data_IF_641004334098
#
_entry.id   IF_641004334098
#
_cell.length_a   1.000
_cell.length_b   1.000
_cell.length_c   1.000
_cell.angle_alpha   90.00
_cell.angle_beta   90.00
_cell.angle_gamma   90.00
#
_symmetry.space_group_name_H-M   'P 1'
#
loop_
_entity.id
_entity.type
_entity.pdbx_description
1 polymer ?
#
# COMPACT_ATOMS: atom_id res chain seq x y z
N UNK A 1 44.13 -10.86 -18.82
CA UNK A 1 42.73 -10.96 -18.18
C UNK A 1 43.97 -11.62 -17.03
N UNK A 2 44.03 -11.13 -15.52
CA UNK A 2 44.69 -11.91 -14.35
C UNK A 2 43.70 -13.20 -13.82
N UNK A 3 44.50 -13.82 -14.15
CA UNK A 3 43.41 -15.33 -13.44
C UNK A 3 43.94 -15.18 -11.59
N UNK A 4 43.34 -14.47 -11.09
CA UNK A 4 43.28 -14.34 -9.86
C UNK A 4 42.53 -15.50 -9.47
N UNK A 5 43.33 -16.48 -8.57
CA UNK A 5 43.02 -17.65 -8.01
C UNK A 5 41.46 -17.44 -7.11
N UNK A 6 40.07 -17.75 -7.14
CA UNK A 6 38.99 -17.40 -7.10
C UNK A 6 39.14 -17.41 -5.45
N UNK A 7 40.20 -17.91 -4.80
CA UNK A 7 40.24 -17.60 -2.85
C UNK A 7 40.92 -16.21 -2.90
N UNK A 8 41.64 -15.31 -3.50
CA UNK A 8 41.92 -14.30 -3.22
C UNK A 8 40.85 -13.19 -3.79
N UNK A 9 39.76 -13.52 -4.32
CA UNK A 9 38.38 -12.86 -4.59
C UNK A 9 37.83 -12.90 -3.28
N UNK A 10 37.68 -13.74 -2.77
CA UNK A 10 36.88 -14.26 -1.83
C UNK A 10 36.97 -13.85 -0.37
N UNK A 11 39.12 -13.20 -0.44
CA UNK A 11 39.48 -12.91 0.72
C UNK A 11 39.21 -11.58 0.40
N UNK A 12 39.44 -10.91 -0.69
CA UNK A 12 39.22 -9.46 -0.84
C UNK A 12 37.61 -8.91 -0.53
N UNK A 13 36.76 -9.58 -0.88
CA UNK A 13 35.24 -9.00 -0.54
C UNK A 13 34.97 -9.75 0.80
N UNK A 14 36.05 -10.25 1.42
CA UNK A 14 35.47 -10.51 3.10
C UNK A 14 36.03 -9.60 3.66
N UNK A 15 37.39 -8.79 2.90
CA UNK A 15 37.83 -7.52 3.63
C UNK A 15 37.17 -6.42 3.36
N UNK A 16 36.14 -6.18 2.05
CA UNK A 16 35.54 -5.55 1.97
C UNK A 16 34.57 -5.31 3.13
N UNK A 17 33.87 -6.51 2.51
CA UNK A 17 32.52 -6.52 3.70
C UNK A 17 32.80 -5.81 5.18
N UNK A 18 33.88 -6.60 5.77
CA UNK A 18 34.24 -5.73 6.92
C UNK A 18 35.06 -4.07 7.09
N UNK A 19 35.63 -3.50 5.91
CA UNK A 19 35.92 -2.39 5.57
C UNK A 19 34.36 -1.81 5.52
N UNK A 20 33.73 -1.82 4.56
CA UNK A 20 32.45 -1.23 4.13
C UNK A 20 31.40 -1.08 5.89
N UNK A 21 31.26 -2.12 6.63
CA UNK A 21 30.62 -1.96 7.76
C UNK A 21 31.26 -1.43 9.13
N UNK A 22 32.85 -1.86 8.92
CA UNK A 22 33.80 -0.35 9.85
C UNK A 22 33.57 0.77 9.76
N UNK A 23 33.34 1.72 8.14
CA UNK A 23 33.17 2.40 7.65
C UNK A 23 32.45 3.79 8.49
N UNK A 24 31.19 2.52 8.61
CA UNK A 24 29.62 2.88 9.02
C UNK A 24 29.41 2.99 10.43
N UNK A 25 30.55 2.33 11.44
CA UNK A 25 30.86 2.28 12.46
C UNK A 25 31.68 2.94 12.80
N UNK A 26 33.17 3.81 12.52
CA UNK A 26 33.98 4.90 12.44
C UNK A 26 33.20 6.41 12.95
N UNK A 27 32.22 6.34 11.32
CA UNK A 27 31.83 7.50 11.47
C UNK A 27 30.47 7.67 12.88
N UNK A 28 30.22 6.89 12.72
CA UNK A 28 29.02 6.73 14.21
C UNK A 28 29.45 6.42 15.58
N UNK A 29 31.12 6.31 15.91
CA UNK A 29 31.73 6.22 16.85
C UNK A 29 31.33 7.30 18.58
N UNK A 30 31.25 8.58 18.18
CA UNK A 30 30.90 9.50 18.70
C UNK A 30 32.48 9.96 19.06
N UNK A 31 32.54 11.21 19.72
CA UNK A 31 33.75 11.68 20.38
C UNK A 31 33.83 12.19 21.85
N UNK A 32 34.92 11.57 22.15
CA UNK A 32 35.26 11.89 23.77
C UNK A 32 34.99 10.87 24.56
N UNK A 33 35.10 10.33 25.57
CA UNK A 33 35.38 9.45 26.57
C UNK A 33 34.67 8.54 26.34
N UNK A 34 33.24 8.59 25.59
CA UNK A 34 32.13 7.74 25.12
C UNK A 34 32.44 7.11 24.39
N UNK A 35 33.42 6.79 23.73
CA UNK A 35 33.55 6.52 21.82
C UNK A 35 33.67 4.67 21.94
N UNK A 36 32.87 4.68 21.14
CA UNK A 36 32.82 3.09 20.67
C UNK A 36 34.16 2.25 20.07
N UNK A 37 34.37 1.16 21.04
CA UNK A 37 35.80 0.73 21.06
C UNK A 37 35.73 -0.29 19.24
N UNK A 38 35.03 -0.40 18.81
CA UNK A 38 34.97 -1.94 17.75
C UNK A 38 34.65 0.08 16.48
N UNK A 39 36.12 -0.22 15.60
CA UNK A 39 35.65 1.05 14.11
C UNK A 39 36.42 0.24 13.26
N UNK A 40 36.69 0.86 12.31
CA UNK A 40 36.99 0.14 10.99
C UNK A 40 38.04 -0.47 10.32
N UNK A 41 39.26 -0.67 11.73
CA UNK A 41 40.14 -1.98 12.03
C UNK A 41 39.26 -3.33 12.43
N UNK A 42 38.43 -2.82 13.26
CA UNK A 42 38.00 -4.06 14.27
C UNK A 42 37.20 -4.58 13.40
N UNK A 43 36.20 -4.21 12.72
CA UNK A 43 35.67 -4.77 11.64
C UNK A 43 36.18 -5.54 10.21
N UNK A 44 37.12 -5.14 9.98
CA UNK A 44 37.86 -5.24 9.09
C UNK A 44 38.71 -6.62 9.33
N UNK A 45 39.35 -6.72 10.37
CA UNK A 45 39.96 -8.12 11.04
C UNK A 45 38.87 -8.64 11.79
N UNK A 46 37.82 -8.84 12.03
CA UNK A 46 37.15 -10.11 12.68
C UNK A 46 36.63 -10.61 11.25
N UNK A 47 35.97 -9.80 10.00
CA UNK A 47 35.67 -10.53 8.89
C UNK A 47 37.22 -11.12 8.55
N UNK A 48 38.36 -10.63 8.23
CA UNK A 48 39.09 -11.29 7.70
C UNK A 48 40.05 -12.74 8.90
N UNK A 49 39.21 -12.50 9.97
CA UNK A 49 39.23 -14.04 10.97
C UNK A 49 38.20 -14.71 10.45
N UNK A 50 36.97 -14.75 10.33
CA UNK A 50 36.12 -15.29 9.93
C UNK A 50 36.69 -16.05 8.61
N UNK A 51 37.14 -15.39 7.86
CA UNK A 51 37.36 -16.04 6.60
C UNK A 51 38.63 -16.71 6.36
N UNK A 52 39.64 -16.75 7.25
CA UNK A 52 41.18 -17.36 7.70
C UNK A 52 40.96 -18.61 8.26
N UNK A 53 39.52 -18.45 9.34
CA UNK A 53 39.49 -20.07 10.04
C UNK A 53 38.40 -20.90 9.28
N UNK A 54 37.21 -20.15 8.86
CA UNK A 54 36.36 -21.04 8.16
C UNK A 54 37.46 -21.81 6.79
N UNK A 55 38.65 -21.14 6.31
CA UNK A 55 39.61 -21.70 5.32
C UNK A 55 40.26 -23.00 6.09
N UNK A 56 40.57 -23.15 7.21
CA UNK A 56 41.31 -24.29 8.31
C UNK A 56 40.74 -25.19 8.50
N UNK A 57 39.53 -24.52 9.63
CA UNK A 57 38.43 -25.77 10.20
C UNK A 57 37.75 -25.43 10.64
N UNK A 58 36.02 -25.79 10.24
CA UNK A 58 35.20 -25.45 10.97
C UNK A 58 35.11 -25.11 12.70
N UNK A 59 35.79 -26.03 13.42
CA UNK A 59 35.94 -26.01 14.50
C UNK A 59 36.84 -24.65 15.00
N UNK A 60 38.30 -24.13 13.89
CA UNK A 60 38.50 -23.08 14.43
C UNK A 60 37.43 -21.48 14.28
N UNK A 61 36.88 -21.91 13.39
CA UNK A 61 35.89 -20.82 13.10
C UNK A 61 34.83 -21.11 14.23
N UNK A 62 34.27 -21.65 14.99
CA UNK A 62 33.25 -22.18 16.30
C UNK A 62 34.36 -21.28 17.33
N UNK A 63 35.38 -21.86 17.33
CA UNK A 63 36.24 -21.09 18.51
C UNK A 63 36.67 -19.20 18.29
N UNK A 64 36.83 -19.28 16.94
CA UNK A 64 36.77 -17.68 16.36
C UNK A 64 35.65 -16.76 17.25
N UNK A 65 34.55 -17.47 16.57
CA UNK A 65 33.18 -16.57 16.87
C UNK A 65 32.78 -16.36 18.32
N UNK A 66 33.50 -17.68 19.40
CA UNK A 66 33.37 -17.85 21.16
C UNK A 66 34.74 -16.73 21.48
N UNK A 67 35.53 -16.23 20.56
CA UNK A 67 36.54 -15.14 21.51
C UNK A 67 36.06 -13.94 21.25
N UNK A 68 35.44 -14.10 19.91
CA UNK A 68 35.12 -12.46 19.39
C UNK A 68 33.49 -12.31 20.28
N UNK A 69 32.81 -13.05 20.53
CA UNK A 69 31.15 -13.28 21.62
C UNK A 69 32.40 -12.86 22.74
N UNK A 70 33.15 -13.33 23.88
CA UNK A 70 33.67 -13.09 24.75
C UNK A 70 33.92 -11.97 24.71
N UNK A 71 35.16 -11.28 24.03
CA UNK A 71 36.07 -9.99 23.68
C UNK A 71 34.52 -8.92 23.66
N UNK A 72 33.69 -9.23 22.67
CA UNK A 72 32.53 -8.11 22.91
C UNK A 72 31.66 -7.88 24.42
N UNK A 73 31.39 -9.04 25.09
CA UNK A 73 30.80 -9.23 25.80
C UNK A 73 31.23 -8.55 27.37
N UNK A 74 32.90 -8.63 27.73
CA UNK A 74 34.08 -8.32 28.23
C UNK A 74 33.99 -6.88 27.92
N UNK A 75 33.98 -6.50 26.96
CA UNK A 75 34.03 -4.84 26.24
C UNK A 75 33.11 -4.00 26.74
N UNK A 76 31.40 -4.81 27.02
CA UNK A 76 30.49 -4.48 27.23
C UNK A 76 30.66 -4.36 28.83
N UNK A 77 30.57 -5.23 29.26
CA UNK A 77 30.38 -5.64 30.92
C UNK A 77 31.30 -4.41 31.57
N UNK A 78 32.86 -4.00 30.96
CA UNK A 78 33.73 -3.34 31.45
C UNK A 78 33.35 -1.86 31.21
N UNK A 79 32.33 -1.85 30.73
CA UNK A 79 31.87 0.27 30.43
C UNK A 79 30.61 -0.11 31.47
N UNK A 80 30.77 0.63 32.72
CA UNK A 80 29.41 0.47 33.59
C UNK A 80 28.56 1.86 33.17
N UNK A 81 28.77 2.68 32.04
CA UNK A 81 27.99 4.09 31.81
C UNK A 81 27.88 3.98 30.32
N UNK A 82 26.57 4.45 30.77
CA UNK A 82 24.87 4.85 29.52
C UNK A 82 25.16 3.78 28.52
N UNK A 83 24.35 2.32 28.75
CA UNK A 83 23.74 1.47 27.42
C UNK A 83 24.66 2.08 26.04
N UNK A 84 25.78 1.65 25.86
CA UNK A 84 26.22 1.05 24.37
C UNK A 84 25.39 0.40 23.98
N UNK A 85 25.05 0.73 22.82
CA UNK A 85 23.53 -0.38 21.99
C UNK A 85 24.29 -1.30 21.66
N UNK A 86 23.77 -2.75 22.60
CA UNK A 86 24.15 -4.09 21.59
C UNK A 86 24.38 -4.62 20.22
N UNK A 87 24.02 -3.16 19.57
CA UNK A 87 23.59 -3.72 17.78
C UNK A 87 25.39 -3.58 17.74
N UNK A 88 26.00 -3.29 17.99
CA UNK A 88 27.44 -2.60 17.65
C UNK A 88 28.41 -4.53 18.07
N UNK A 89 27.83 -5.17 18.97
CA UNK A 89 28.45 -5.95 19.42
C UNK A 89 27.96 -7.42 18.48
N UNK A 90 26.78 -7.29 17.90
CA UNK A 90 25.70 -8.19 17.58
C UNK A 90 26.20 -7.72 16.20
N UNK A 91 26.46 -6.34 15.72
CA UNK A 91 27.05 -6.76 14.48
C UNK A 91 28.37 -7.02 13.95
N UNK A 92 29.51 -6.94 15.06
CA UNK A 92 30.53 -7.54 15.64
C UNK A 92 30.51 -9.33 14.50
N UNK A 93 29.48 -10.02 15.77
CA UNK A 93 29.62 -11.11 15.29
C UNK A 93 29.12 -11.54 13.81
N UNK A 94 28.50 -10.92 13.53
CA UNK A 94 27.74 -11.10 11.94
C UNK A 94 28.92 -10.72 11.00
N UNK A 95 29.87 -9.63 11.33
CA UNK A 95 30.73 -9.42 10.67
C UNK A 95 31.69 -10.76 10.09
N UNK A 96 32.07 -11.91 11.40
CA UNK A 96 33.31 -12.50 11.60
C UNK A 96 32.13 -13.73 10.54
N UNK A 97 30.85 -14.13 11.28
CA UNK A 97 30.18 -14.77 9.98
C UNK A 97 29.70 -14.30 8.73
N UNK A 98 29.67 -13.62 7.96
CA UNK A 98 30.01 -12.90 6.69
C UNK A 98 31.31 -13.02 5.97
N UNK A 99 32.08 -12.85 6.73
CA UNK A 99 33.58 -12.60 6.39
C UNK A 99 33.87 -14.52 6.62
N UNK A 100 33.56 -15.54 6.66
CA UNK A 100 33.48 -16.55 6.20
C UNK A 100 32.84 -17.13 5.53
N UNK A 101 31.36 -16.41 5.32
CA UNK A 101 30.24 -17.12 4.44
C UNK A 101 31.21 -16.27 2.86
N UNK A 102 31.61 -15.60 2.64
CA UNK A 102 32.72 -14.75 1.77
C UNK A 102 33.10 -16.06 0.96
N UNK A 103 33.78 -16.77 1.75
CA UNK A 103 35.00 -18.06 1.37
C UNK A 103 33.43 -19.44 0.58
N UNK A 104 32.50 -19.26 0.90
CA UNK A 104 31.85 -20.46 0.01
C UNK A 104 30.50 -19.79 -0.93
N UNK A 105 29.98 -18.53 -0.20
CA UNK A 105 28.93 -18.11 -1.19
C UNK A 105 28.90 -16.17 -1.21
N UNK A 106 30.28 -15.96 -2.14
CA UNK A 106 30.77 -14.49 -2.64
C UNK A 106 29.60 -13.45 -2.57
N UNK A 107 28.70 -13.74 -3.48
CA UNK A 107 27.56 -13.00 -3.80
C UNK A 107 26.67 -12.68 -2.58
N UNK A 108 25.71 -13.70 -1.92
CA UNK A 108 24.76 -13.72 -0.64
C UNK A 108 25.96 -13.13 0.32
N UNK A 109 27.07 -13.35 0.75
CA UNK A 109 27.62 -12.49 1.78
C UNK A 109 28.22 -11.31 1.48
N UNK A 110 28.53 -11.06 0.44
CA UNK A 110 28.54 -9.04 -0.41
C UNK A 110 26.66 -8.84 -0.20
N UNK A 111 26.08 -9.13 -0.37
CA UNK A 111 24.71 -8.66 -0.46
C UNK A 111 24.14 -8.59 0.88
N UNK A 112 24.30 -9.45 1.94
CA UNK A 112 24.42 -9.04 3.46
C UNK A 112 25.07 -8.48 4.23
N UNK A 113 26.20 -8.44 3.77
CA UNK A 113 27.47 -7.26 4.42
C UNK A 113 27.01 -5.69 3.84
N UNK A 114 25.98 -5.56 2.64
CA UNK A 114 25.59 -4.12 2.16
C UNK A 114 24.35 -4.14 3.02
N UNK A 115 23.37 -5.11 3.28
CA UNK A 115 22.36 -4.81 3.91
C UNK A 115 22.30 -4.39 5.54
N UNK A 116 23.82 -5.10 5.96
CA UNK A 116 23.97 -4.81 7.39
C UNK A 116 24.43 -3.62 7.35
N UNK A 117 25.07 -3.06 6.30
CA UNK A 117 25.62 -1.73 6.62
C UNK A 117 24.97 -0.48 6.11
N UNK A 118 23.70 -0.70 5.86
CA UNK A 118 22.75 0.06 5.38
C UNK A 118 21.91 -0.19 6.34
N UNK A 119 21.27 -0.80 7.41
CA UNK A 119 20.81 -1.15 8.32
C UNK A 119 21.54 -0.41 9.87
N UNK A 120 22.71 -0.33 10.11
CA UNK A 120 23.27 0.23 10.58
C UNK A 120 23.25 1.66 10.20
N UNK A 121 23.92 1.95 8.65
CA UNK A 121 23.89 3.47 8.90
C UNK A 121 22.31 4.30 8.99
N UNK A 122 21.23 3.82 8.69
CA UNK A 122 20.31 3.91 8.64
C UNK A 122 19.39 3.94 10.41
N UNK A 123 20.37 3.71 11.44
CA UNK A 123 19.88 4.09 13.00
C UNK A 123 19.32 5.21 12.67
N UNK A 124 19.97 6.58 12.67
CA UNK A 124 19.86 7.69 13.07
C UNK A 124 18.41 8.25 12.40
N UNK A 125 18.38 8.22 11.38
CA UNK A 125 17.32 8.58 10.48
C UNK A 125 15.94 7.65 10.85
N UNK A 126 15.59 6.13 11.55
CA UNK A 126 15.12 5.54 11.92
C UNK A 126 14.55 5.93 13.34
N UNK A 127 15.31 6.34 14.27
CA UNK A 127 15.30 6.96 15.32
C UNK A 127 14.48 8.34 15.39
N UNK A 128 15.12 8.91 14.34
CA UNK A 128 14.69 10.54 13.90
C UNK A 128 13.28 10.28 13.62
N UNK A 129 12.57 9.37 12.33
CA UNK A 129 11.50 8.90 12.21
C UNK A 129 10.47 8.73 12.96
N UNK A 130 11.01 7.48 14.10
CA UNK A 130 10.02 7.10 14.89
C UNK A 130 10.09 8.32 15.98
N UNK A 131 10.71 8.70 16.37
CA UNK A 131 10.58 9.35 17.52
C UNK A 131 9.81 11.42 17.43
N UNK A 132 10.34 11.72 15.77
CA UNK A 132 9.97 12.79 15.53
C UNK A 132 8.50 12.91 14.81
N UNK A 133 8.69 12.13 13.60
CA UNK A 133 7.96 11.88 12.17
C UNK A 133 6.53 11.55 12.50
N UNK A 134 6.76 9.95 13.32
CA UNK A 134 5.25 9.23 13.80
C UNK A 134 4.72 9.34 15.03
N UNK A 135 3.77 10.21 15.30
CA UNK A 135 2.95 10.02 16.32
C UNK A 135 3.19 8.65 16.57
N UNK A 136 2.75 8.36 18.43
CA UNK A 136 2.70 7.35 18.82
C UNK A 136 0.99 6.44 18.36
N UNK A 137 0.15 7.53 17.99
CA UNK A 137 -0.95 6.90 17.48
C UNK A 137 -0.68 6.47 15.80
N UNK A 138 -0.06 7.06 15.26
CA UNK A 138 0.11 6.67 13.50
C UNK A 138 1.18 5.40 13.67
N UNK A 139 1.96 5.24 14.71
CA UNK A 139 2.83 3.83 14.90
C UNK A 139 2.26 2.43 15.14
N UNK A 140 0.99 2.64 16.39
CA UNK A 140 0.17 1.99 16.73
C UNK A 140 -0.43 1.39 15.25
N UNK A 141 -1.12 1.98 14.81
CA UNK A 141 -2.32 1.86 13.40
C UNK A 141 -1.43 1.75 12.26
N UNK A 142 0.54 1.90 12.06
CA UNK A 142 0.98 1.12 11.11
C UNK A 142 1.07 -0.09 11.65
N UNK A 143 1.47 -0.30 12.79
CA UNK A 143 1.92 -1.94 13.32
C UNK A 143 0.53 -2.66 13.34
N UNK A 144 -0.99 -2.09 13.46
CA UNK A 144 -2.34 -2.97 12.88
C UNK A 144 -2.20 -2.94 11.83
N UNK A 145 -2.12 -2.52 11.11
CA UNK A 145 -1.84 -2.71 9.49
C UNK A 145 -0.99 -3.63 9.03
N UNK A 146 0.12 -3.54 9.75
CA UNK A 146 1.11 -4.65 9.19
C UNK A 146 0.52 -5.91 9.88
N UNK A 147 0.48 -5.69 11.46
CA UNK A 147 -0.46 -7.35 11.99
C UNK A 147 -1.51 -7.75 11.11
N UNK A 148 -2.38 -7.14 10.57
CA UNK A 148 -3.56 -7.59 9.48
C UNK A 148 -2.84 -7.81 8.24
N UNK A 149 -1.57 -7.15 7.51
CA UNK A 149 -1.08 -7.89 6.03
C UNK A 149 -0.40 -9.04 6.55
N UNK A 150 0.87 -9.05 7.22
CA UNK A 150 1.78 -10.03 7.94
C UNK A 150 1.39 -11.20 8.45
N UNK A 151 0.33 -10.91 9.36
CA UNK A 151 -0.28 -12.15 10.26
C UNK A 151 -1.67 -12.95 9.83
N UNK A 152 -2.30 -12.06 9.75
CA UNK A 152 -3.71 -12.51 9.53
C UNK A 152 -3.95 -12.73 7.85
N UNK A 153 -3.50 -12.03 7.32
CA UNK A 153 -3.79 -12.29 5.66
C UNK A 153 -2.94 -13.85 5.15
N UNK A 154 -2.09 -13.95 5.38
CA UNK A 154 -1.45 -15.38 4.91
C UNK A 154 -2.62 -16.59 5.70
N UNK A 155 -3.04 -16.29 6.49
CA UNK A 155 -3.92 -17.42 7.92
C UNK A 155 -4.99 -17.57 7.36
N UNK A 156 -5.39 -15.98 6.41
CA UNK A 156 -7.19 -16.47 5.94
C UNK A 156 -7.09 -17.41 4.71
N UNK A 157 -8.45 -18.28 4.47
CA UNK A 157 -8.13 -18.89 3.61
C UNK A 157 -8.72 -18.75 2.09
N UNK A 158 -7.76 -19.07 1.15
CA UNK A 158 -8.20 -18.54 -0.31
C UNK A 158 -9.41 -19.57 -0.63
N UNK A 159 -10.39 -19.62 -0.45
CA UNK A 159 -11.48 -20.10 -0.79
C UNK A 159 -13.42 -19.54 -1.00
N UNK A 160 -13.72 -19.37 -1.94
CA UNK A 160 -15.53 -19.21 -2.03
C UNK A 160 -16.22 -20.08 -0.81
N UNK A 161 -16.67 -19.43 -0.28
CA UNK A 161 -17.75 -19.94 0.88
C UNK A 161 -18.92 -19.22 0.91
N UNK A 162 -20.03 -19.64 1.52
CA UNK A 162 -21.22 -18.96 2.05
C UNK A 162 -22.39 -18.76 0.48
N UNK A 163 -23.29 -18.81 0.59
CA UNK A 163 -24.32 -18.68 -0.13
C UNK A 163 -24.19 -18.62 -1.65
N UNK A 164 -24.47 -19.25 -2.91
CA UNK A 164 -23.48 -19.50 -4.19
C UNK A 164 -21.82 -19.11 -4.75
N UNK A 165 -21.56 -19.64 -3.44
CA UNK A 165 -19.86 -19.41 -3.68
C UNK A 165 -19.77 -17.89 -3.38
N UNK A 166 -20.02 -16.93 -3.24
CA UNK A 166 -20.43 -15.45 -3.70
C UNK A 166 -18.78 -14.86 -2.78
N UNK A 167 -18.65 -15.45 -1.19
CA UNK A 167 -17.59 -14.58 -0.49
C UNK A 167 -16.23 -15.85 -0.38
N UNK A 168 -15.48 -14.68 -0.89
CA UNK A 168 -13.77 -14.96 -0.63
C UNK A 168 -13.31 -14.02 0.46
N UNK A 169 -13.13 -15.26 1.68
CA UNK A 169 -12.62 -14.13 2.73
C UNK A 169 -11.38 -13.93 2.31
N UNK A 170 -10.42 -14.05 1.86
CA UNK A 170 -9.31 -13.55 1.35
C UNK A 170 -9.45 -12.05 0.99
N UNK A 171 -10.33 -12.29 -0.19
CA UNK A 171 -10.91 -10.49 -0.97
C UNK A 171 -11.47 -9.73 0.32
N UNK A 172 -12.02 -10.18 1.03
CA UNK A 172 -13.01 -9.23 1.77
C UNK A 172 -11.84 -8.71 2.37
N UNK A 173 -10.85 -9.70 3.28
CA UNK A 173 -9.71 -8.69 4.05
C UNK A 173 -8.57 -8.40 3.09
N UNK A 174 -8.44 -8.35 1.76
CA UNK A 174 -7.47 -7.32 1.08
C UNK A 174 -8.42 -6.12 1.16
N UNK A 175 -10.16 -5.92 1.30
CA UNK A 175 -10.59 -4.87 1.34
C UNK A 175 -10.74 -4.38 2.59
N UNK A 176 -10.52 -4.77 3.61
CA UNK A 176 -10.17 -4.30 4.71
C UNK A 176 -8.93 -3.16 5.10
N UNK A 177 -7.61 -4.43 4.27
CA UNK A 177 -6.35 -3.90 4.83
C UNK A 177 -6.11 -2.72 3.51
N UNK A 178 -6.99 -2.59 2.31
CA UNK A 178 -7.44 -1.46 1.48
C UNK A 178 -7.71 -0.15 2.13
N UNK A 179 -9.21 -0.91 2.44
CA UNK A 179 -9.72 0.79 3.41
C UNK A 179 -8.39 1.09 4.62
N UNK A 180 -7.89 0.83 4.83
CA UNK A 180 -7.25 0.62 6.65
C UNK A 180 -5.79 1.51 5.38
N UNK A 181 -5.10 1.37 4.38
CA UNK A 181 -4.25 1.42 3.86
C UNK A 181 -4.38 2.94 3.64
N UNK A 182 -5.66 3.41 2.46
CA UNK A 182 -6.18 4.73 1.94
C UNK A 182 -6.39 5.74 3.28
N UNK A 183 -6.69 4.95 4.33
CA UNK A 183 -6.86 6.01 5.11
C UNK A 183 -5.56 6.36 5.88
N UNK A 184 -4.70 5.22 6.07
CA UNK A 184 -3.34 5.97 6.41
C UNK A 184 -2.81 6.84 5.61
N UNK A 185 -2.81 6.73 4.05
CA UNK A 185 -2.40 7.06 3.16
C UNK A 185 -2.95 9.03 3.26
N UNK A 186 -4.11 9.20 3.38
CA UNK A 186 -4.62 10.09 3.75
C UNK A 186 -4.37 10.95 4.77
N UNK A 187 -4.00 10.52 5.96
CA UNK A 187 -3.11 11.02 7.32
C UNK A 187 -2.54 11.94 6.94
N UNK A 188 -1.50 10.71 6.45
CA UNK A 188 -0.16 11.24 5.77
C UNK A 188 -0.07 12.55 5.00
N UNK A 189 -1.21 12.72 4.06
CA UNK A 189 -1.27 13.32 3.04
C UNK A 189 -1.84 14.65 3.45
N UNK A 190 -3.10 14.30 4.56
CA UNK A 190 -3.34 15.57 5.52
C UNK A 190 -1.89 16.55 6.18
N UNK A 191 -1.33 15.86 6.46
CA UNK A 191 -0.12 16.54 7.21
C UNK A 191 0.41 16.76 6.61
N UNK A 192 1.14 16.47 5.52
CA UNK A 192 2.28 16.96 4.44
C UNK A 192 1.78 17.95 3.94
N UNK A 193 0.69 17.84 3.11
CA UNK A 193 0.02 18.62 1.62
C UNK A 193 -1.15 19.57 2.46
N UNK A 194 -1.39 19.58 3.52
CA UNK A 194 -2.77 20.15 4.32
C UNK A 194 -3.85 19.12 4.04
N UNK A 195 -5.07 20.56 4.74
CA UNK A 195 -6.49 20.16 4.51
C UNK A 195 -6.77 20.22 2.85
N UNK A 196 -5.75 20.91 2.76
CA UNK A 196 -6.55 22.13 1.62
C UNK A 196 -6.39 21.02 0.07
N UNK A 197 -5.60 20.02 -0.21
CA UNK A 197 -4.52 19.34 -0.96
C UNK A 197 -5.07 18.03 -0.46
N UNK A 198 -4.44 17.70 0.16
CA UNK A 198 -3.97 16.06 0.93
C UNK A 198 -5.48 15.60 0.52
N UNK A 199 -6.62 15.19 1.02
CA UNK A 199 -7.82 14.45 0.70
C UNK A 199 -8.46 14.52 -0.57
N UNK A 200 -8.39 15.57 -1.49
CA UNK A 200 -8.71 15.26 -3.03
C UNK A 200 -7.66 14.69 -3.47
N UNK A 201 -6.50 14.86 -3.63
CA UNK A 201 -5.97 14.40 -3.97
C UNK A 201 -5.74 12.85 -3.52
N UNK A 202 -5.37 12.26 -2.72
CA UNK A 202 -5.97 10.84 -1.95
C UNK A 202 -6.80 10.20 -2.88
N UNK A 203 -7.64 11.07 -2.49
CA UNK A 203 -8.80 10.78 -2.90
C UNK A 203 -9.30 9.88 -4.74
N UNK A 204 -8.34 10.95 -5.74
CA UNK A 204 -8.48 10.49 -6.63
C UNK A 204 -7.31 9.40 -7.18
N UNK A 205 -6.27 9.42 -6.31
CA UNK A 205 -5.38 8.25 -6.91
C UNK A 205 -5.81 6.88 -6.16
N UNK A 206 -5.97 7.17 -4.70
CA UNK A 206 -6.91 5.33 -3.76
C UNK A 206 -7.83 5.30 -4.96
N UNK A 207 -8.56 5.86 -5.46
CA UNK A 207 -9.90 5.85 -6.35
C UNK A 207 -9.15 4.54 -7.82
N UNK A 208 -7.90 5.04 -8.11
CA UNK A 208 -7.09 3.80 -8.86
C UNK A 208 -6.81 2.60 -8.21
N UNK A 209 -7.35 2.36 -7.02
CA UNK A 209 -7.33 1.29 -6.49
C UNK A 209 -8.50 0.55 -6.08
N UNK A 210 -9.22 1.33 -5.58
CA UNK A 210 -11.11 1.34 -5.33
C UNK A 210 -11.38 2.17 -4.98
N UNK A 211 -12.62 3.05 -5.75
CA UNK A 211 -13.18 4.31 -5.35
C UNK A 211 -14.20 3.68 -4.76
N UNK A 212 -15.03 2.83 -4.72
CA UNK A 212 -15.76 2.27 -2.92
C UNK A 212 -15.06 1.84 -1.62
N UNK A 213 -13.86 1.59 -1.78
CA UNK A 213 -13.17 1.76 -0.92
C UNK A 213 -12.42 3.09 -0.20
N UNK A 214 -11.96 4.13 -1.14
CA UNK A 214 -12.30 5.43 -0.93
C UNK A 214 -13.00 6.03 -0.54
N UNK A 215 -14.26 6.14 -1.11
CA UNK A 215 -15.71 6.64 -0.53
C UNK A 215 -16.25 6.24 1.00
N UNK A 216 -15.66 4.70 1.71
CA UNK A 216 -16.21 4.36 2.42
C UNK A 216 -14.80 5.14 3.69
N UNK A 217 -13.91 5.41 3.35
CA UNK A 217 -12.60 5.70 3.81
C UNK A 217 -12.82 7.29 4.57
N UNK A 218 -13.27 7.68 3.09
CA UNK A 218 -13.90 9.36 3.02
C UNK A 218 -14.58 9.79 4.12
N UNK A 219 -16.09 9.06 3.90
CA UNK A 219 -17.22 9.11 4.89
C UNK A 219 -16.82 8.84 6.12
N UNK A 220 -16.09 8.14 6.62
CA UNK A 220 -15.51 7.54 7.92
C UNK A 220 -15.08 9.02 8.50
N UNK A 221 -14.35 9.47 7.56
CA UNK A 221 -13.57 10.56 8.15
C UNK A 221 -14.54 11.90 8.27
N UNK A 222 -15.14 12.21 7.08
CA UNK A 222 -16.54 13.05 7.75
C UNK A 222 -16.85 13.31 8.40
N UNK A 223 -17.37 11.66 8.98
CA UNK A 223 -18.24 11.45 10.48
C UNK A 223 -17.62 11.75 11.71
N UNK A 224 -16.21 11.73 11.25
CA UNK A 224 -15.26 11.83 12.59
C UNK A 224 -15.21 13.09 12.79
N UNK A 225 -14.46 14.28 11.69
CA UNK A 225 -14.72 15.37 12.07
C UNK A 225 -15.79 16.45 11.18
N UNK A 226 -16.54 17.02 11.16
CA UNK A 226 -17.62 17.80 10.66
C UNK A 226 -16.37 18.80 9.68
N UNK A 227 -15.79 19.26 10.22
CA UNK A 227 -14.39 20.04 9.64
C UNK A 227 -13.71 19.31 7.98
N UNK A 228 -13.74 18.17 8.33
CA UNK A 228 -13.20 17.58 7.14
C UNK A 228 -13.97 17.08 6.51
N UNK A 229 -15.31 17.74 6.05
CA UNK A 229 -16.83 16.83 5.29
C UNK A 229 -16.24 17.45 3.82
N UNK A 230 -16.18 18.70 3.76
CA UNK A 230 -15.72 19.19 1.92
C UNK A 230 -14.72 18.67 1.27
N UNK A 231 -13.80 18.50 2.37
CA UNK A 231 -12.49 18.04 2.07
C UNK A 231 -12.62 16.50 0.99
N UNK A 232 -13.46 15.36 2.78
CA UNK A 232 -13.73 14.16 2.07
C UNK A 232 -14.86 14.47 0.69
N UNK A 233 -15.55 14.98 0.80
CA UNK A 233 -16.28 14.61 -0.23
C UNK A 233 -15.57 15.09 -1.61
N UNK A 234 -14.53 16.30 -1.84
CA UNK A 234 -14.04 16.11 -2.98
C UNK A 234 -12.74 15.01 -3.31
N UNK A 235 -12.41 14.28 -2.30
CA UNK A 235 -11.71 12.78 -2.55
C UNK A 235 -12.64 12.13 -2.75
N UNK A 236 -13.88 11.33 -2.38
CA UNK A 236 -15.06 10.88 -2.29
C UNK A 236 -15.21 11.10 -4.09
N UNK A 237 -15.45 12.12 -4.18
CA UNK A 237 -16.17 12.48 -5.50
C UNK A 237 -15.17 12.26 -7.01
N UNK A 238 -13.62 12.87 -6.52
CA UNK A 238 -12.47 12.59 -7.13
C UNK A 238 -12.31 11.04 -7.69
N UNK A 239 -12.56 10.17 -6.69
CA UNK A 239 -12.53 8.71 -6.60
C UNK A 239 -13.30 8.39 -7.65
N UNK A 240 -13.91 8.73 -8.18
CA UNK A 240 -15.32 8.40 -9.34
C UNK A 240 -14.40 9.09 -10.84
N UNK A 241 -13.39 9.81 -10.56
CA UNK A 241 -13.00 10.14 -11.74
C UNK A 241 -11.89 9.51 -12.17
N UNK A 242 -11.25 8.86 -10.73
CA UNK A 242 -10.13 7.75 -11.30
C UNK A 242 -11.22 6.23 -11.72
N UNK A 243 -12.55 5.86 -11.61
CA UNK A 243 -13.23 4.94 -12.11
C UNK A 243 -13.01 5.02 -13.66
N UNK A 244 -13.62 6.36 -14.24
CA UNK A 244 -13.26 6.56 -15.35
C UNK A 244 -12.35 6.81 -16.33
N UNK A 245 -10.96 7.03 -15.58
CA UNK A 245 -9.80 6.34 -16.16
C UNK A 245 -9.45 5.49 -16.33
N UNK A 246 -9.67 4.97 -15.51
CA UNK A 246 -9.07 3.39 -15.13
C UNK A 246 -9.81 2.80 -16.25
N UNK A 247 -11.22 2.99 -16.41
CA UNK A 247 -12.34 2.17 -17.14
C UNK A 247 -11.80 2.68 -18.71
N UNK A 248 -11.19 3.51 -19.30
CA UNK A 248 -10.66 4.10 -20.59
C UNK A 248 -9.61 3.26 -20.95
N UNK A 249 -8.36 3.50 -19.91
CA UNK A 249 -7.41 2.69 -19.76
C UNK A 249 -7.51 1.15 -20.06
N UNK A 250 -8.44 0.68 -19.73
CA UNK A 250 -8.30 -0.74 -19.61
C UNK A 250 -8.98 -1.28 -21.22
N UNK A 251 -10.18 -0.27 -21.53
CA UNK A 251 -10.82 -0.49 -23.24
C UNK A 251 -9.64 0.07 -23.98
N UNK A 252 -8.50 0.59 -23.56
CA UNK A 252 -7.37 1.21 -24.70
C UNK A 252 -6.80 -0.80 -25.02
N UNK A 253 -6.70 -1.14 -23.42
CA UNK A 253 -5.54 -2.41 -23.39
C UNK A 253 -6.41 -3.42 -24.10
N UNK A 254 -7.82 -3.44 -24.23
CA UNK A 254 -8.49 -5.04 -24.80
C UNK A 254 -9.03 -4.74 -26.03
N UNK A 255 -9.86 -3.75 -26.37
CA UNK A 255 -10.69 -3.31 -27.60
C UNK A 255 -10.98 -2.36 -28.09
N UNK A 256 -10.09 -1.10 -28.61
CA UNK A 256 -9.94 0.29 -29.00
C UNK A 256 -11.71 0.59 -29.64
N UNK A 257 -12.07 -0.27 -30.56
CA UNK A 257 -13.37 0.05 -31.58
C UNK A 257 -14.33 0.12 -29.95
N UNK A 258 -14.90 -0.65 -28.97
CA UNK A 258 -15.42 0.00 -27.84
C UNK A 258 -15.34 1.08 -27.12
N UNK A 259 -13.93 1.30 -26.87
CA UNK A 259 -13.92 2.51 -26.42
C UNK A 259 -14.46 3.76 -27.55
N UNK A 260 -14.22 3.53 -28.50
CA UNK A 260 -15.15 4.31 -29.90
C UNK A 260 -16.28 4.83 -29.61
N UNK A 261 -16.62 3.41 -29.18
CA UNK A 261 -18.55 3.36 -29.28
C UNK A 261 -18.84 3.86 -27.34
N UNK A 262 -18.06 3.96 -26.32
CA UNK A 262 -18.13 4.53 -25.62
C UNK A 262 -17.57 6.17 -25.40
N UNK A 263 -16.95 6.79 -26.26
CA UNK A 263 -15.96 7.48 -26.06
C UNK A 263 -17.10 8.78 -25.32
N UNK A 264 -18.12 9.22 -26.02
CA UNK A 264 -19.23 10.40 -25.69
C UNK A 264 -19.93 10.19 -24.13
N UNK A 265 -20.28 8.70 -23.33
CA UNK A 265 -20.20 8.38 -22.46
C UNK A 265 -19.56 9.07 -21.64
N UNK A 266 -18.17 8.27 -21.48
CA UNK A 266 -17.26 8.40 -20.95
C UNK A 266 -16.21 9.89 -20.48
N UNK A 267 -16.22 10.70 -21.90
CA UNK A 267 -16.16 12.23 -21.61
C UNK A 267 -17.21 12.95 -21.15
N UNK A 268 -18.45 12.97 -21.33
CA UNK A 268 -19.36 13.43 -20.77
C UNK A 268 -19.05 13.09 -19.15
N UNK A 269 -19.08 12.05 -18.60
CA UNK A 269 -19.34 11.29 -17.70
C UNK A 269 -17.78 11.95 -16.71
N UNK A 270 -16.74 11.95 -17.13
CA UNK A 270 -15.55 12.41 -17.12
C UNK A 270 -15.40 14.20 -16.96
N UNK A 271 -15.81 14.77 -17.39
CA UNK A 271 -15.92 15.88 -17.26
C UNK A 271 -16.87 16.82 -16.48
N UNK A 272 -17.70 16.05 -16.28
CA UNK A 272 -19.26 16.45 -15.16
C UNK A 272 -18.31 16.43 -13.96
N UNK A 273 -18.17 15.16 -13.59
CA UNK A 273 -17.23 14.60 -12.13
C UNK A 273 -16.00 15.40 -12.19
N UNK A 274 -15.34 15.38 -12.80
CA UNK A 274 -14.02 16.97 -12.63
C UNK A 274 -14.58 17.93 -12.47
N UNK A 275 -15.31 18.32 -12.91
CA UNK A 275 -15.89 19.84 -12.74
C UNK A 275 -16.72 19.89 -11.34
N UNK A 276 -17.51 19.15 -11.29
CA UNK A 276 -18.28 18.74 -10.01
C UNK A 276 -17.21 18.62 -8.58
N UNK A 277 -16.08 17.83 -8.79
CA UNK A 277 -14.88 17.54 -7.80
C UNK A 277 -13.95 18.78 -7.90
N UNK A 278 -13.83 19.45 -8.79
CA UNK A 278 -13.03 20.75 -9.16
C UNK A 278 -13.58 21.91 -8.08
N UNK A 279 -15.14 22.10 -8.18
CA UNK A 279 -15.80 23.00 -7.55
C UNK A 279 -16.24 22.73 -6.20
N UNK A 280 -16.12 21.41 -5.79
CA UNK A 280 -16.25 20.76 -4.57
C UNK A 280 -14.59 21.37 -3.40
N UNK A 281 -13.71 21.12 -3.99
CA UNK A 281 -12.01 21.07 -3.69
C UNK A 281 -12.15 22.96 -3.70
N UNK A 282 -12.30 23.13 -5.09
CA UNK A 282 -12.09 25.28 -4.67
C UNK A 282 -12.72 25.46 -3.32
N UNK A 283 -14.09 24.85 -2.88
CA UNK A 283 -15.39 25.04 -1.60
C UNK A 283 -14.31 24.63 -0.61
N UNK A 284 -14.21 23.74 -0.39
CA UNK A 284 -12.90 22.79 0.56
C UNK A 284 -11.66 24.04 1.00
N UNK A 285 -11.11 24.43 -0.04
CA UNK A 285 -10.05 25.26 -0.35
C UNK A 285 -10.25 26.86 0.71
N UNK A 286 -11.14 27.27 0.35
CA UNK A 286 -12.04 28.78 0.96
C UNK A 286 -12.38 28.46 2.25
N UNK A 287 -12.78 27.42 2.38
CA UNK A 287 -13.34 26.58 4.19
C UNK A 287 -11.97 26.60 5.08
N UNK A 288 -11.86 28.25 5.51
CA UNK A 288 -10.73 28.08 6.64
C UNK A 288 -10.58 27.22 7.53
N UNK A 289 -9.97 25.81 7.89
CA UNK A 289 -10.19 25.21 9.59
C UNK A 289 -8.74 25.60 9.40
N UNK A 290 -8.07 26.64 10.14
CA UNK A 290 -6.79 26.49 11.26
C UNK A 290 -6.39 25.90 12.14
N UNK A 291 -6.03 24.71 11.69
CA UNK A 291 -5.54 23.91 13.23
C UNK A 291 -6.32 22.85 13.31
N UNK A 292 -7.51 22.31 11.97
CA UNK A 292 -7.82 20.80 12.75
C UNK A 292 -6.95 20.08 13.50
N UNK A 293 -7.21 20.05 14.58
CA UNK A 293 -6.09 19.28 15.80
C UNK A 293 -6.82 17.64 14.87
N UNK A 294 -5.67 17.26 14.48
CA UNK A 294 -6.04 15.88 14.25
C UNK A 294 -6.08 15.05 15.38
N UNK A 295 -7.09 14.76 15.80
CA UNK A 295 -7.62 14.10 17.21
C UNK A 295 -8.29 12.65 16.58
N UNK A 296 -8.60 12.66 15.08
CA UNK A 296 -9.41 11.93 14.61
C UNK A 296 -8.29 10.29 14.45
N UNK A 297 -9.04 9.44 15.40
CA UNK A 297 -8.01 7.99 15.83
C UNK A 297 -8.01 7.97 13.85
N UNK A 298 -6.02 7.85 13.74
CA UNK A 298 -6.29 7.67 12.41
C UNK A 298 -7.06 6.32 11.30
N UNK A 299 -7.58 5.52 12.17
CA UNK A 299 -7.97 3.83 11.56
C UNK A 299 -9.14 3.40 12.58
N UNK A 300 -10.26 3.43 12.01
CA UNK A 300 -11.28 2.45 12.64
C UNK A 300 -11.10 0.90 12.23
N UNK A 301 -10.67 0.13 12.55
CA UNK A 301 -10.40 -1.21 12.23
C UNK A 301 -12.33 -1.45 12.03
N UNK A 302 -12.60 -1.11 12.79
CA UNK A 302 -14.61 -1.09 13.25
C UNK A 302 -14.95 -0.55 11.79
N UNK A 303 -14.65 0.47 11.31
CA UNK A 303 -15.36 0.92 10.19
C UNK A 303 -14.58 -0.57 8.91
N UNK A 304 -13.59 -0.34 8.56
CA UNK A 304 -12.99 -1.15 7.78
C UNK A 304 -13.89 -3.26 7.55
N UNK A 305 -13.82 -3.71 8.65
CA UNK A 305 -14.98 -4.26 8.97
C UNK A 305 -16.38 -4.15 8.50
N UNK A 306 -16.69 -2.95 8.88
CA UNK A 306 -18.45 -2.65 8.80
C UNK A 306 -18.23 -2.57 6.99
N UNK A 307 -17.53 -1.87 6.56
CA UNK A 307 -17.35 -1.74 5.15
C UNK A 307 -17.02 -3.26 4.37
N UNK A 308 -15.96 -4.18 4.63
CA UNK A 308 -15.79 -5.50 4.45
C UNK A 308 -17.63 -5.97 4.48
N UNK A 309 -18.23 -6.29 5.32
CA UNK A 309 -19.43 -6.43 5.49
C UNK A 309 -20.41 -5.81 4.39
N UNK A 310 -20.71 -4.92 4.10
CA UNK A 310 -21.27 -4.22 3.36
C UNK A 310 -21.00 -4.93 1.62
N UNK A 311 -19.38 -4.64 1.34
CA UNK A 311 -19.19 -5.18 0.11
C UNK A 311 -19.65 -6.53 0.01
N UNK A 312 -19.55 -7.81 1.39
CA UNK A 312 -19.90 -9.34 1.42
C UNK A 312 -21.44 -9.41 1.14
N UNK A 313 -22.33 -8.14 1.41
CA UNK A 313 -23.63 -8.08 1.13
C UNK A 313 -24.09 -7.83 -0.24
N UNK A 314 -23.31 -6.82 -0.93
CA UNK A 314 -23.44 -6.51 -2.45
C UNK A 314 -22.80 -8.01 -3.42
N UNK A 315 -22.02 -8.50 -2.87
CA UNK A 315 -21.20 -10.09 -3.61
C UNK A 315 -22.47 -10.68 -3.47
N UNK A 316 -23.27 -11.30 -2.26
CA UNK A 316 -23.98 -12.35 -1.97
C UNK A 316 -25.22 -11.89 -2.56
N UNK A 317 -25.43 -10.38 -2.64
CA UNK A 317 -26.86 -10.43 -3.63
C UNK A 317 -26.52 -10.58 -4.83
N UNK A 318 -25.11 -9.84 -5.25
CA UNK A 318 -24.99 -9.71 -6.43
C UNK A 318 -24.91 -11.30 -7.19
N UNK A 319 -24.08 -12.60 -6.45
CA UNK A 319 -24.00 -13.70 -7.32
C UNK A 319 -25.74 -14.21 -7.06
N UNK A 320 -26.85 -14.05 -5.79
CA UNK A 320 -27.68 -14.48 -6.13
C UNK A 320 -28.77 -14.23 -7.59
N UNK A 321 -28.40 -12.59 -7.48
CA UNK A 321 -29.11 -12.05 -8.61
C UNK A 321 -28.87 -12.91 -10.06
N UNK A 322 -27.46 -13.30 -9.96
CA UNK A 322 -26.34 -14.00 -11.26
C UNK A 322 -27.43 -15.28 -11.17
N UNK A 323 -27.73 -15.91 -10.38
CA UNK A 323 -27.50 -17.30 -10.35
C UNK A 323 -29.63 -17.81 -10.95
N UNK A 324 -30.26 -16.96 -10.47
CA UNK A 324 -31.70 -16.14 -10.54
C UNK A 324 -31.96 -15.96 -12.64
N UNK A 325 -31.34 -15.32 -12.56
CA UNK A 325 -31.53 -14.24 -13.96
C UNK A 325 -31.05 -15.45 -14.21
N UNK A 326 -29.88 -16.29 -14.50
CA UNK A 326 -29.18 -16.68 -15.81
C UNK A 326 -28.53 -16.27 -16.75
N UNK A 327 -28.30 -17.22 -17.91
CA UNK A 327 -27.42 -15.97 -18.79
C UNK A 327 -28.63 -14.92 -19.87
N UNK A 328 -29.15 -14.84 -19.18
CA UNK A 328 -30.39 -13.62 -19.72
C UNK A 328 -29.67 -12.27 -19.37
N UNK A 329 -29.74 -12.16 -20.65
CA UNK A 329 -29.39 -10.42 -21.22
C UNK A 329 -28.22 -9.96 -20.63
N UNK A 330 -27.26 -9.72 -21.79
CA UNK A 330 -25.52 -9.48 -21.01
C UNK A 330 -25.37 -8.42 -20.27
N UNK A 331 -26.61 -7.43 -20.57
CA UNK A 331 -26.89 -6.18 -19.69
C UNK A 331 -26.93 -6.38 -18.35
N UNK A 332 -27.81 -7.26 -18.10
CA UNK A 332 -28.57 -7.74 -16.72
C UNK A 332 -27.49 -8.15 -16.15
N UNK A 333 -26.85 -9.37 -16.89
CA UNK A 333 -25.32 -10.23 -15.96
C UNK A 333 -24.48 -8.85 -16.05
N UNK A 334 -24.01 -7.80 -17.13
CA UNK A 334 -23.24 -6.87 -16.40
C UNK A 334 -23.68 -5.84 -15.25
N UNK A 335 -24.57 -5.47 -15.67
CA UNK A 335 -25.15 -4.69 -14.40
C UNK A 335 -24.96 -5.48 -12.50
N UNK A 336 -25.16 -6.91 -12.58
CA UNK A 336 -24.81 -7.27 -11.66
C UNK A 336 -23.78 -7.69 -11.02
N UNK A 337 -22.81 -7.59 -12.37
CA UNK A 337 -21.36 -7.74 -12.15
C UNK A 337 -20.70 -6.28 -11.12
N UNK A 338 -21.66 -5.30 -12.29
CA UNK A 338 -21.04 -3.93 -12.02
C UNK A 338 -21.50 -3.72 -10.13
N UNK A 339 -22.42 -4.17 -9.42
CA UNK A 339 -22.55 -4.18 -7.92
C UNK A 339 -20.44 -4.08 -7.18
N UNK A 340 -20.60 -5.35 -7.62
CA UNK A 340 -19.00 -5.54 -7.00
C UNK A 340 -18.17 -4.64 -8.01
N UNK A 341 -18.12 -4.71 -9.02
CA UNK A 341 -16.46 -3.93 -9.84
C UNK A 341 -17.09 -3.82 -11.26
N UNK A 342 -17.45 -2.58 -11.19
CA UNK A 342 -17.62 -1.88 -12.71
C UNK A 342 -16.46 -2.43 -13.87
N UNK A 343 -15.02 -2.90 -13.53
CA UNK A 343 -14.08 -3.05 -14.64
C UNK A 343 -14.36 -4.11 -14.90
N UNK A 344 -14.37 -5.70 -13.63
CA UNK A 344 -14.46 -6.73 -14.08
C UNK A 344 -16.16 -6.99 -15.20
N UNK A 345 -16.54 -6.63 -14.79
CA UNK A 345 -18.09 -6.12 -15.76
C UNK A 345 -17.34 -5.97 -16.90
N UNK A 346 -16.81 -4.65 -17.07
CA UNK A 346 -16.31 -4.20 -18.83
C UNK A 346 -15.41 -5.24 -19.26
N UNK A 347 -14.68 -5.71 -18.71
CA UNK A 347 -13.68 -6.89 -19.50
C UNK A 347 -14.32 -7.82 -19.69
N UNK A 348 -15.34 -8.64 -18.78
CA UNK A 348 -16.32 -10.00 -19.01
C UNK A 348 -16.80 -9.27 -20.46
N UNK A 349 -17.74 -7.88 -20.58
CA UNK A 349 -18.24 -7.79 -21.73
C UNK A 349 -17.43 -7.70 -23.22
N UNK A 350 -16.61 -6.95 -22.89
CA UNK A 350 -15.58 -6.67 -23.97
C UNK A 350 -14.79 -7.99 -24.55
N UNK A 351 -14.30 -8.89 -23.53
CA UNK A 351 -14.08 -10.40 -24.21
C UNK A 351 -14.84 -11.25 -24.99
N UNK A 352 -16.12 -11.20 -24.28
CA UNK A 352 -17.25 -11.55 -24.88
C UNK A 352 -17.54 -11.03 -26.37
N UNK A 353 -17.14 -9.49 -26.25
CA UNK A 353 -17.68 -9.11 -27.98
C UNK A 353 -16.74 -9.51 -28.77
N UNK A 354 -15.06 -9.84 -28.11
CA UNK A 354 -14.15 -10.13 -29.07
C UNK A 354 -14.30 -11.94 -29.30
N UNK A 355 -14.71 -12.21 -28.15
CA UNK A 355 -15.26 -14.02 -28.74
C UNK A 355 -16.07 -14.76 -29.89
N UNK A 356 -17.48 -14.05 -29.79
CA UNK A 356 -18.73 -13.81 -30.52
C UNK A 356 -18.54 -12.51 -31.41
N UNK A 357 -17.93 -11.81 -32.16
CA UNK A 357 -17.76 -11.16 -33.07
C UNK A 357 -18.89 -9.92 -32.94
N UNK A 358 -19.31 -10.07 -31.83
CA UNK A 358 -20.33 -8.72 -31.42
C UNK A 358 -19.59 -7.73 -31.61
N UNK A 359 -21.02 -7.01 -32.32
CA UNK A 359 -20.52 -5.20 -32.76
C UNK A 359 -20.82 -4.88 -31.45
N UNK A 360 -19.52 -4.03 -31.65
CA UNK A 360 -19.35 -2.99 -30.40
C UNK A 360 -20.31 -2.08 -29.74
N UNK A 361 -21.31 -1.70 -30.88
CA UNK A 361 -22.55 -0.85 -29.93
C UNK A 361 -23.20 -1.28 -29.23
N UNK A 362 -23.18 -3.00 -29.34
CA UNK A 362 -24.26 -3.61 -28.66
C UNK A 362 -23.28 -3.86 -27.35
N UNK A 363 -21.94 -3.63 -26.85
CA UNK A 363 -21.56 -3.66 -25.56
C UNK A 363 -21.99 -2.46 -24.54
N UNK A 364 -22.36 -1.08 -25.41
CA UNK A 364 -22.09 0.14 -24.55
C UNK A 364 -23.47 -0.02 -23.76
N UNK A 365 -24.60 -0.39 -23.67
CA UNK A 365 -25.49 -0.69 -22.89
C UNK A 365 -25.12 -1.42 -21.50
N UNK A 366 -24.88 -2.86 -21.88
CA UNK A 366 -24.10 -3.89 -20.64
C UNK A 366 -23.03 -2.52 -19.92
N UNK A 367 -21.76 -2.37 -20.51
CA UNK A 367 -20.92 -1.27 -19.71
C UNK A 367 -21.28 -0.10 -18.86
N UNK A 368 -22.32 0.35 -19.12
CA UNK A 368 -23.15 1.26 -18.93
C UNK A 368 -24.10 1.15 -17.57
N UNK A 369 -24.64 -0.28 -17.73
CA UNK A 369 -25.24 -0.86 -17.04
C UNK A 369 -24.32 -1.20 -15.46
N UNK A 370 -23.62 -1.52 -15.88
CA UNK A 370 -22.36 -1.95 -15.02
C UNK A 370 -21.86 -0.96 -14.24
N UNK A 371 -21.63 0.16 -14.81
CA UNK A 371 -21.15 1.31 -14.30
C UNK A 371 -21.98 2.58 -13.37
N UNK A 372 -23.72 2.20 -13.58
CA UNK A 372 -24.61 2.45 -12.99
C UNK A 372 -24.75 2.15 -11.72
N UNK A 373 -24.77 0.57 -11.80
CA UNK A 373 -24.73 -0.44 -10.71
C UNK A 373 -23.36 -0.15 -9.84
N UNK A 374 -22.20 -0.34 -10.36
CA UNK A 374 -21.26 0.32 -9.62
C UNK A 374 -21.25 1.39 -8.98
N UNK A 375 -22.13 2.81 -9.32
CA UNK A 375 -22.17 3.84 -8.85
C UNK A 375 -23.19 3.55 -7.74
N UNK A 376 -24.45 2.68 -8.13
CA UNK A 376 -25.29 2.42 -6.61
C UNK A 376 -24.62 1.79 -5.29
N UNK A 377 -23.49 1.22 -5.72
CA UNK A 377 -22.52 0.74 -4.86
C UNK A 377 -21.92 1.87 -3.94
N UNK A 378 -21.35 2.90 -5.14
CA UNK A 378 -20.55 3.79 -4.19
C UNK A 378 -21.99 5.09 -3.55
N UNK A 379 -23.33 5.36 -4.03
CA UNK A 379 -23.78 5.61 -3.39
C UNK A 379 -24.14 5.04 -2.01
N UNK A 380 -24.50 3.49 -1.76
CA UNK A 380 -25.05 3.02 -0.41
C UNK A 380 -23.32 3.00 0.43
N UNK A 381 -22.60 3.38 -0.01
CA UNK A 381 -20.88 3.62 0.71
C UNK A 381 -20.97 4.91 1.18
N UNK A 382 -21.40 6.00 0.51
CA UNK A 382 -21.28 7.27 0.87
C UNK A 382 -22.51 7.24 1.66
N UNK A 383 -23.62 6.62 2.20
CA UNK A 383 -24.91 6.46 3.21
C UNK A 383 -24.14 6.42 4.13
N UNK A 384 -23.31 5.04 4.37
CA UNK A 384 -23.32 4.36 5.26
C UNK A 384 -22.18 4.75 5.99
N UNK A 385 -20.84 5.22 5.06
CA UNK A 385 -20.25 5.33 6.01
C UNK A 385 -19.60 7.24 6.37
N UNK A 386 -20.82 8.03 6.21
CA UNK A 386 -20.32 9.40 6.40
C UNK A 386 -21.53 10.30 6.78
N UNK A 387 -21.46 11.59 7.20
CA UNK A 387 -22.67 11.94 7.63
C UNK A 387 -23.64 12.49 6.44
N UNK A 388 -24.58 12.95 6.74
CA UNK A 388 -25.66 13.20 5.83
C UNK A 388 -25.07 14.39 4.68
N UNK A 389 -24.57 15.42 5.43
CA UNK A 389 -23.87 16.34 4.35
C UNK A 389 -22.77 15.47 3.50
N UNK A 390 -22.57 14.91 3.80
CA UNK A 390 -21.07 13.95 3.23
C UNK A 390 -21.91 13.33 2.02
N UNK A 391 -22.86 12.34 2.39
CA UNK A 391 -23.84 11.56 1.73
C UNK A 391 -24.94 12.14 0.74
N UNK A 392 -25.02 13.11 0.82
CA UNK A 392 -25.98 13.93 0.17
C UNK A 392 -24.88 14.56 -1.00
N UNK A 393 -24.04 15.12 -0.44
CA UNK A 393 -22.93 16.13 -1.62
C UNK A 393 -22.58 14.83 -2.46
N UNK A 394 -21.90 13.74 -2.12
CA UNK A 394 -21.59 12.58 -2.64
C UNK A 394 -22.14 11.84 -4.10
N UNK A 395 -23.49 11.81 -3.78
CA UNK A 395 -24.58 11.35 -4.46
C UNK A 395 -25.11 12.27 -5.26
N UNK A 396 -25.04 13.60 -5.26
CA UNK A 396 -25.15 14.72 -6.29
C UNK A 396 -24.02 14.70 -6.91
N UNK A 397 -23.08 14.42 -6.71
CA UNK A 397 -22.06 14.26 -7.52
C UNK A 397 -22.11 13.43 -8.56
N UNK A 398 -22.12 12.17 -8.13
CA UNK A 398 -22.40 10.51 -8.55
C UNK A 398 -24.18 10.58 -9.65
N UNK A 399 -24.59 11.52 -8.88
CA UNK A 399 -25.81 11.34 -9.84
C UNK A 399 -25.84 12.57 -11.38
N UNK A 400 -25.19 13.59 -10.81
CA UNK A 400 -24.82 14.28 -11.86
C UNK A 400 -23.66 13.70 -13.03
N UNK A 401 -22.69 12.37 -12.52
CA UNK A 401 -22.32 12.14 -13.58
C UNK A 401 -22.76 11.00 -14.05
N UNK A 402 -23.95 10.18 -13.89
CA UNK A 402 -24.70 9.25 -14.03
C UNK A 402 -25.37 9.65 -15.29
N UNK A 403 -26.25 11.06 -15.32
CA UNK A 403 -27.20 11.80 -15.92
C UNK A 403 -26.22 12.07 -17.19
N UNK A 404 -25.11 12.64 -16.91
CA UNK A 404 -24.00 13.25 -17.98
C UNK A 404 -23.87 12.13 -19.08
N UNK A 405 -23.64 11.08 -18.33
CA UNK A 405 -23.04 9.42 -19.03
C UNK A 405 -24.37 9.17 -19.63
N UNK A 406 -25.46 9.15 -19.27
CA UNK A 406 -26.57 8.54 -20.39
C UNK A 406 -27.12 9.33 -21.36
N UNK A 407 -27.06 10.57 -20.80
CA UNK A 407 -27.61 11.70 -22.02
C UNK A 407 -26.63 11.93 -23.09
N UNK A 408 -24.97 11.39 -22.91
CA UNK A 408 -24.46 11.77 -23.87
C UNK A 408 -24.48 10.37 -24.46
N UNK A 409 -25.09 9.12 -24.30
CA UNK A 409 -25.25 7.91 -24.59
C UNK A 409 -26.43 7.86 -25.87
N UNK A 410 -27.41 8.83 -25.39
CA UNK A 410 -28.41 9.41 -26.14
C UNK A 410 -28.60 10.05 -27.31
N UNK A 411 -27.55 11.24 -27.20
CA UNK A 411 -27.57 12.31 -28.05
C UNK A 411 -27.17 11.67 -28.98
N UNK A 412 -25.68 10.63 -28.72
CA UNK A 412 -24.31 10.85 -29.53
C UNK A 412 -24.24 8.84 -29.69
#
# INVERSE_FOLDING_TARGET
>A
MLNLHPLWLNIVVALGIGLLIGAERERNKGSGPERSPAGIRTFALTSLLGSISSLIHIWLLMITVVCVMVFTATSYYARRSQDPGLTTEIALILTVILGSLAITHIALAAALGVVLAILLAAKEPMHGFVKHVVTKGELNDLLILAAATLIILPIVPDQFIGPFAAINLRHLWLIVILVMSISALGHIALRILGSKVGLPLVGLISGFISSIATIGSMGARAKASNELTSAAVAGAVLSSLATIFQLVLLLIAINPPILQALAWPLIFGGISIAIYGGVVTVQSYQQHTPHAQITSEPFSVTSAFKFAGIIALVLVVSAGLNTWLGQTGLVLASAVAGLADAHAAAISVATLTVSQSLNPAQTVIPILAALTANTCSKAIMAIVSGNRLFASQVILGLVIQMSCVWLAWWWF
#
